data_IF_438595610224
#
_entry.id   IF_438595610224
#
_cell.length_a   1.000
_cell.length_b   1.000
_cell.length_c   1.000
_cell.angle_alpha   90.00
_cell.angle_beta   90.00
_cell.angle_gamma   90.00
#
_symmetry.space_group_name_H-M   'P 1'
#
loop_
_entity.id
_entity.type
_entity.pdbx_description
1 polymer ?
#
# COMPACT_ATOMS: atom_id res chain seq x y z
N UNK A 1 -1.20 -10.21 12.60
CA UNK A 1 -0.35 -9.79 11.74
C UNK A 1 -0.93 -10.05 10.41
N UNK A 2 -1.72 -10.38 9.54
CA UNK A 2 -2.08 -10.14 8.05
C UNK A 2 -2.86 -9.20 8.34
N UNK A 3 -3.66 -8.30 9.05
CA UNK A 3 -3.71 -7.48 8.99
C UNK A 3 -3.37 -6.27 9.11
N UNK A 4 -2.43 -6.59 10.02
CA UNK A 4 -1.34 -5.18 9.91
C UNK A 4 -1.05 -5.35 8.28
N UNK A 5 -0.21 -6.68 7.76
CA UNK A 5 0.31 -6.02 6.76
C UNK A 5 -0.65 -5.83 5.37
N UNK A 6 -2.04 -6.27 5.30
CA UNK A 6 -2.98 -5.49 4.87
C UNK A 6 -3.11 -3.87 5.05
N UNK A 7 -2.97 -3.11 5.91
CA UNK A 7 -3.30 -1.93 6.40
C UNK A 7 -1.90 -1.93 5.63
N UNK A 8 -1.10 -1.98 6.14
CA UNK A 8 0.46 -0.99 5.23
C UNK A 8 0.29 -1.51 3.43
N UNK A 9 -0.02 -2.24 2.99
CA UNK A 9 -0.32 -1.92 1.92
C UNK A 9 -1.07 -0.93 1.14
N UNK A 10 -2.41 -1.10 1.99
CA UNK A 10 -3.58 -0.42 1.47
C UNK A 10 -2.85 0.96 1.69
N UNK A 11 -2.79 1.48 2.77
CA UNK A 11 -1.91 2.84 3.47
C UNK A 11 -1.08 3.37 2.48
N UNK A 12 -0.27 2.40 2.28
CA UNK A 12 0.63 2.64 1.48
C UNK A 12 0.57 3.44 -0.22
N UNK A 13 -0.67 1.92 -0.81
CA UNK A 13 -0.74 2.51 -2.12
C UNK A 13 -1.60 3.73 -2.19
N UNK A 14 -2.12 3.95 -1.26
CA UNK A 14 -3.13 5.40 -1.17
C UNK A 14 -2.23 6.49 -1.02
N UNK A 15 -1.21 6.53 -0.17
CA UNK A 15 -0.33 7.50 -0.37
C UNK A 15 0.22 8.07 -1.57
N UNK A 16 0.96 6.42 -2.47
CA UNK A 16 1.40 6.84 -3.57
C UNK A 16 0.88 7.66 -4.46
N UNK A 17 -1.01 7.23 -4.62
CA UNK A 17 -1.71 7.49 -5.53
C UNK A 17 -2.03 9.03 -4.94
N UNK A 18 -1.87 9.44 -3.89
CA UNK A 18 -2.27 10.93 -3.24
C UNK A 18 -1.10 11.66 -3.83
N UNK A 19 0.08 11.47 -4.13
CA UNK A 19 1.70 11.57 -4.93
C UNK A 19 1.52 11.92 -6.06
N UNK A 20 1.08 10.68 -6.68
CA UNK A 20 1.04 10.22 -7.87
C UNK A 20 0.06 10.46 -9.14
N UNK A 21 -0.19 11.43 -9.76
CA UNK A 21 -1.73 11.59 -10.81
C UNK A 21 -1.88 10.46 -11.53
N UNK A 22 -0.96 9.70 -11.51
CA UNK A 22 -0.77 8.33 -12.70
C UNK A 22 -1.62 7.31 -11.93
N UNK A 23 -1.25 7.14 -10.88
CA UNK A 23 -1.68 5.72 -10.23
C UNK A 23 -3.15 6.44 -9.24
N UNK A 24 -4.43 5.36 -9.74
CA UNK A 24 -5.39 5.46 -9.51
C UNK A 24 -5.75 3.65 -8.09
N UNK A 25 -6.01 3.97 -7.04
CA UNK A 25 -6.09 2.53 -6.41
C UNK A 25 -7.61 2.91 -5.85
N UNK A 26 -8.03 1.60 -6.30
CA UNK A 26 -9.56 1.82 -5.84
C UNK A 26 -10.04 0.11 -5.17
N UNK A 27 -10.72 0.63 -3.96
CA UNK A 27 -10.89 -1.11 -2.85
C UNK A 27 -12.27 -1.44 -3.04
N UNK A 28 -12.35 -2.34 -4.02
CA UNK A 28 -13.95 -2.89 -4.21
C UNK A 28 -14.20 -4.36 -3.35
N UNK A 29 -14.65 -4.24 -2.26
CA UNK A 29 -15.03 -5.22 -1.37
C UNK A 29 -13.33 -5.66 -1.11
N UNK A 30 -13.39 -6.68 -1.15
CA UNK A 30 -11.76 -7.74 -0.75
C UNK A 30 -11.09 -7.21 -1.80
N UNK A 31 -11.29 -6.82 -3.32
CA UNK A 31 -9.98 -6.89 -3.92
C UNK A 31 -9.23 -5.06 -3.81
N UNK A 32 -8.21 -4.75 -4.29
CA UNK A 32 -7.70 -3.54 -4.53
C UNK A 32 -7.38 -3.58 -5.65
N UNK A 33 -7.59 -2.50 -7.03
CA UNK A 33 -7.80 -2.35 -8.31
C UNK A 33 -6.63 -1.29 -8.29
N UNK A 34 -5.77 -1.64 -8.68
CA UNK A 34 -4.65 -0.95 -8.70
C UNK A 34 -4.24 -0.48 -10.50
N UNK A 35 -4.30 0.72 -10.79
CA UNK A 35 -3.90 0.89 -11.86
C UNK A 35 -2.82 2.12 -12.38
N UNK A 36 -1.78 2.31 -12.88
CA UNK A 36 -0.48 2.91 -13.02
C UNK A 36 0.74 2.56 -12.43
N UNK A 37 1.95 3.25 -12.20
CA UNK A 37 2.80 2.51 -11.73
C UNK A 37 3.29 2.92 -10.12
N UNK A 38 2.97 1.88 -9.51
CA UNK A 38 3.60 1.80 -8.17
C UNK A 38 4.95 1.08 -7.82
N UNK A 39 5.63 2.44 -6.94
CA UNK A 39 7.30 2.14 -6.50
C UNK A 39 6.84 1.02 -4.92
N UNK A 40 7.63 -0.24 -6.06
CA UNK A 40 7.67 -1.25 -4.99
C UNK A 40 8.54 -1.04 -4.07
N UNK A 41 9.90 -0.58 -4.01
CA UNK A 41 10.85 -0.79 -3.43
C UNK A 41 10.46 0.20 -1.95
N UNK A 42 9.51 1.17 -1.70
CA UNK A 42 8.88 2.14 -0.75
C UNK A 42 7.51 1.34 -0.55
N UNK A 43 7.10 0.11 -1.21
CA UNK A 43 5.70 -0.46 -1.00
C UNK A 43 6.70 -1.37 -0.11
N UNK A 44 7.84 -1.72 -0.04
CA UNK A 44 8.17 -3.37 0.31
C UNK A 44 8.76 -2.79 1.92
N UNK A 45 9.60 -1.20 1.70
CA UNK A 45 9.61 -0.63 2.95
C UNK A 45 7.95 -0.44 4.27
N UNK A 46 7.14 0.12 3.82
CA UNK A 46 6.20 0.10 4.61
C UNK A 46 5.64 -1.15 4.94
N UNK A 47 6.26 -2.24 3.91
CA UNK A 47 5.63 -3.72 4.77
C UNK A 47 6.43 -3.85 5.90
N UNK A 48 7.39 -4.08 5.53
CA UNK A 48 8.71 -4.57 6.73
C UNK A 48 8.14 -3.47 8.00
N UNK A 49 7.95 -2.66 7.89
CA UNK A 49 7.66 -1.16 8.87
C UNK A 49 6.96 -1.99 9.30
N UNK A 50 6.05 -2.28 8.76
CA UNK A 50 4.63 -2.71 10.09
C UNK A 50 4.82 -3.98 10.76
N UNK A 51 5.78 -5.22 10.39
CA UNK A 51 6.22 -5.98 10.61
C UNK A 51 7.08 -5.71 11.88
N UNK A 52 8.42 -5.13 11.62
CA UNK A 52 9.56 -4.97 12.32
C UNK A 52 9.51 -3.87 13.50
N UNK A 53 8.68 -2.91 12.99
CA UNK A 53 8.46 -1.80 13.29
C UNK A 53 7.70 -2.11 14.60
N UNK A 54 7.71 -3.21 15.60
CA UNK A 54 6.65 -3.19 16.13
C UNK A 54 7.34 -2.28 17.51
N UNK A 55 6.17 -2.05 18.42
CA UNK A 55 6.30 -1.53 19.35
C UNK A 55 7.41 -1.04 20.39
#
# INVERSE_FOLDING_TARGET
MEEKIRTAIMDELMRQADISPELKVILDGDQLIVHGPVDLDVLVAAIEGSIAGGP
#
